data_IF_573250888833
#
_entry.id   IF_573250888833
#
_cell.length_a   1.000
_cell.length_b   1.000
_cell.length_c   1.000
_cell.angle_alpha   90.00
_cell.angle_beta   90.00
_cell.angle_gamma   90.00
#
_symmetry.space_group_name_H-M   'P 1'
#
loop_
_entity.id
_entity.type
_entity.pdbx_description
1 polymer ?
#
# COMPACT_ATOMS: atom_id res chain seq x y z
N UNK A 1 55.95 26.00 -15.65
CA UNK A 1 56.17 25.43 -14.23
C UNK A 1 54.46 26.38 -14.04
N UNK A 2 53.90 25.84 -12.76
CA UNK A 2 52.72 25.27 -13.12
C UNK A 2 51.49 25.51 -12.38
N UNK A 3 50.05 24.93 -12.96
CA UNK A 3 49.30 24.66 -11.95
C UNK A 3 48.26 25.70 -11.93
N UNK A 4 46.74 25.59 -12.17
CA UNK A 4 46.26 24.08 -12.38
C UNK A 4 44.71 24.64 -12.72
N UNK A 5 44.61 23.54 -13.67
CA UNK A 5 43.08 23.11 -13.95
C UNK A 5 42.24 22.95 -13.07
N UNK A 6 41.28 23.03 -12.50
CA UNK A 6 40.06 22.73 -12.09
C UNK A 6 39.34 21.45 -13.09
N UNK A 7 39.90 20.52 -12.84
CA UNK A 7 39.37 19.38 -13.04
C UNK A 7 38.33 19.18 -12.17
N UNK A 8 37.04 19.31 -12.59
CA UNK A 8 36.01 18.80 -12.09
C UNK A 8 35.35 17.45 -12.11
N UNK A 9 36.20 16.92 -11.67
CA UNK A 9 35.63 15.13 -11.80
C UNK A 9 33.95 14.88 -11.14
N UNK A 10 33.80 14.59 -12.51
CA UNK A 10 32.40 14.69 -12.53
C UNK A 10 32.91 12.84 -11.52
N UNK A 11 32.37 12.78 -10.84
CA UNK A 11 32.19 11.74 -10.15
C UNK A 11 31.10 10.33 -10.51
N UNK A 12 31.60 9.63 -11.08
CA UNK A 12 30.52 8.47 -11.50
C UNK A 12 30.24 8.33 -10.00
N UNK A 13 28.42 8.30 -9.92
CA UNK A 13 27.61 7.54 -8.71
C UNK A 13 27.86 6.10 -9.02
N UNK A 14 28.49 5.06 -8.07
CA UNK A 14 28.90 3.81 -8.55
C UNK A 14 27.77 3.41 -8.14
N UNK A 15 27.51 2.40 -9.22
CA UNK A 15 26.48 1.21 -9.41
C UNK A 15 27.58 0.40 -7.90
N UNK A 16 26.41 0.41 -7.31
CA UNK A 16 26.78 -0.61 -5.91
C UNK A 16 26.46 -2.41 -6.18
N UNK A 17 27.32 -2.70 -6.75
CA UNK A 17 26.92 -4.23 -6.64
C UNK A 17 26.69 -4.92 -5.25
N UNK A 18 25.26 -5.02 -5.16
CA UNK A 18 25.07 -6.10 -3.54
C UNK A 18 25.36 -7.48 -4.25
N UNK A 19 26.52 -7.89 -3.56
CA UNK A 19 26.49 -9.10 -3.52
C UNK A 19 25.61 -10.03 -2.10
N UNK A 20 24.55 -10.38 -2.58
CA UNK A 20 24.03 -11.60 -1.03
C UNK A 20 24.04 -12.65 -1.50
N UNK A 21 25.07 -13.22 -0.51
CA UNK A 21 25.59 -14.70 -0.76
C UNK A 21 24.71 -15.55 0.68
N UNK A 22 23.54 -15.80 0.00
CA UNK A 22 23.30 -17.22 0.48
C UNK A 22 22.69 -18.09 -0.70
N UNK A 23 22.95 -19.39 0.12
CA UNK A 23 23.36 -20.78 -0.75
C UNK A 23 22.21 -21.26 -1.74
N UNK A 24 22.74 -21.30 -3.09
CA UNK A 24 22.52 -21.45 -4.64
C UNK A 24 21.81 -20.87 -5.32
N UNK A 25 21.71 -19.43 -4.93
CA UNK A 25 20.99 -18.64 -6.21
C UNK A 25 21.65 -17.38 -6.40
N UNK A 26 22.47 -17.28 -7.57
CA UNK A 26 23.45 -16.17 -7.85
C UNK A 26 21.95 -15.39 -8.42
N UNK A 27 21.48 -13.81 -7.95
CA UNK A 27 20.59 -12.94 -8.63
C UNK A 27 21.85 -12.24 -8.82
N UNK A 28 22.21 -11.68 -10.13
CA UNK A 28 23.30 -10.44 -10.17
C UNK A 28 21.90 -9.30 -10.68
N UNK A 29 21.80 -8.34 -9.55
CA UNK A 29 20.97 -7.25 -9.62
C UNK A 29 22.11 -6.17 -10.62
N UNK A 30 21.45 -5.73 -11.35
CA UNK A 30 22.26 -4.78 -12.44
C UNK A 30 21.09 -3.21 -12.62
N UNK A 31 21.29 -2.51 -12.04
CA UNK A 31 20.73 -0.92 -12.46
C UNK A 31 21.02 -0.32 -13.71
N UNK A 32 19.85 -0.89 -14.82
CA UNK A 32 20.50 -0.29 -16.02
C UNK A 32 19.92 1.42 -16.43
N UNK A 33 20.46 1.84 -16.71
CA UNK A 33 19.97 3.76 -17.06
C UNK A 33 19.00 3.76 -18.45
N UNK A 34 17.68 4.59 -18.00
CA UNK A 34 16.66 4.79 -18.89
C UNK A 34 17.18 4.91 -20.18
N UNK A 35 18.11 5.45 -20.57
CA UNK A 35 18.58 5.30 -21.99
C UNK A 35 19.09 3.90 -22.16
N UNK A 36 19.66 3.35 -21.62
CA UNK A 36 19.98 1.66 -22.11
C UNK A 36 18.98 0.75 -22.02
N UNK A 37 17.84 0.95 -20.64
CA UNK A 37 16.81 0.59 -20.98
C UNK A 37 15.76 0.19 -22.29
N UNK A 38 15.33 1.45 -22.83
CA UNK A 38 15.00 1.84 -24.04
C UNK A 38 15.63 1.37 -25.26
N UNK A 39 16.84 0.95 -25.36
CA UNK A 39 17.73 0.68 -26.37
C UNK A 39 17.29 -0.91 -26.07
N UNK A 40 17.27 -1.79 -25.01
CA UNK A 40 17.10 -3.30 -25.22
C UNK A 40 15.66 -3.24 -25.40
N UNK A 41 15.15 -2.70 -24.63
CA UNK A 41 13.11 -2.53 -24.42
C UNK A 41 12.54 -1.21 -25.48
N UNK A 42 12.60 -1.55 -26.64
CA UNK A 42 12.16 -0.13 -27.53
C UNK A 42 10.44 -0.49 -27.26
N UNK A 43 9.84 -1.29 -26.64
CA UNK A 43 8.07 -0.90 -26.09
C UNK A 43 8.32 -0.25 -24.50
N UNK A 44 9.60 -0.25 -24.08
CA UNK A 44 9.61 0.03 -22.47
C UNK A 44 8.70 -0.69 -21.51
N UNK A 45 8.89 -2.32 -22.03
CA UNK A 45 8.38 -3.27 -21.43
C UNK A 45 8.96 -4.38 -21.77
N UNK A 46 9.60 -5.15 -20.76
CA UNK A 46 10.11 -6.47 -20.27
C UNK A 46 9.42 -7.71 -19.53
N UNK A 47 9.44 -8.41 -19.75
CA UNK A 47 9.08 -9.85 -18.96
C UNK A 47 9.62 -10.83 -19.37
N UNK A 48 9.25 -10.90 -17.70
CA UNK A 48 10.56 -12.52 -17.49
C UNK A 48 9.32 -13.48 -16.90
N UNK A 49 9.64 -15.18 -17.25
CA UNK A 49 8.80 -15.53 -16.53
C UNK A 49 9.58 -16.40 -15.85
N UNK A 50 8.74 -17.53 -15.11
CA UNK A 50 9.69 -18.19 -13.74
C UNK A 50 8.34 -19.45 -13.30
N UNK A 51 8.63 -20.65 -13.04
CA UNK A 51 8.42 -21.64 -12.77
C UNK A 51 6.71 -21.57 -12.48
N UNK A 52 6.48 -20.61 -11.50
CA UNK A 52 4.71 -20.50 -10.95
C UNK A 52 5.05 -18.63 -11.03
N UNK A 53 5.62 -18.16 -11.82
CA UNK A 53 5.79 -16.71 -11.40
C UNK A 53 5.43 -15.82 -12.86
N UNK A 54 5.05 -14.92 -12.96
CA UNK A 54 5.56 -14.01 -14.22
C UNK A 54 5.51 -12.40 -13.81
N UNK A 55 7.07 -11.76 -14.26
CA UNK A 55 7.48 -10.57 -13.59
C UNK A 55 7.60 -9.25 -14.81
N UNK A 56 6.33 -8.50 -14.72
CA UNK A 56 6.81 -7.06 -15.82
C UNK A 56 7.49 -6.27 -15.52
N UNK A 57 8.43 -5.35 -15.92
CA UNK A 57 8.89 -4.77 -15.76
C UNK A 57 8.92 -3.66 -16.84
N UNK A 58 8.12 -2.10 -16.27
CA UNK A 58 7.86 -1.22 -17.03
C UNK A 58 8.91 -0.19 -17.05
N UNK A 59 9.36 0.82 -18.22
CA UNK A 59 10.04 1.71 -17.99
C UNK A 59 9.54 2.75 -17.09
N UNK A 60 10.18 3.97 -16.70
CA UNK A 60 9.46 5.02 -16.02
C UNK A 60 8.75 6.00 -16.82
N UNK A 61 7.23 6.19 -16.40
CA UNK A 61 6.87 6.97 -17.31
C UNK A 61 6.15 6.37 -18.74
N UNK A 62 6.28 5.30 -19.06
CA UNK A 62 5.44 4.27 -19.75
C UNK A 62 3.76 4.28 -19.52
N UNK A 63 3.71 3.69 -18.24
CA UNK A 63 2.40 3.24 -17.78
C UNK A 63 2.25 5.04 -16.71
N UNK A 64 0.65 5.20 -17.24
CA UNK A 64 0.33 6.28 -16.96
C UNK A 64 0.11 6.50 -15.82
N UNK A 65 -0.51 4.86 -14.85
CA UNK A 65 -0.81 4.98 -14.03
C UNK A 65 0.48 5.08 -12.95
N UNK A 66 1.48 4.90 -13.37
CA UNK A 66 3.20 4.73 -12.67
C UNK A 66 3.09 3.54 -12.14
N UNK A 67 2.82 2.51 -12.90
CA UNK A 67 2.90 0.99 -12.77
C UNK A 67 4.73 0.65 -13.43
N UNK A 68 5.49 0.44 -12.19
CA UNK A 68 7.05 0.04 -13.33
C UNK A 68 7.19 -1.29 -13.01
N UNK A 69 6.67 -2.32 -11.82
CA UNK A 69 6.78 -3.88 -12.00
C UNK A 69 5.61 -4.23 -11.23
N UNK A 70 5.16 -5.19 -12.13
CA UNK A 70 4.17 -6.19 -11.66
C UNK A 70 4.75 -7.63 -11.51
N UNK A 71 4.10 -8.19 -10.60
CA UNK A 71 4.49 -9.94 -10.22
C UNK A 71 3.46 -10.61 -9.91
N UNK A 72 2.91 -11.60 -11.29
CA UNK A 72 1.78 -12.43 -10.74
C UNK A 72 2.80 -13.94 -10.46
N UNK A 73 1.79 -14.08 -9.14
CA UNK A 73 2.30 -16.10 -8.69
C UNK A 73 1.07 -16.30 -8.75
N UNK A 74 1.23 -17.70 -9.48
CA UNK A 74 0.31 -18.62 -10.00
C UNK A 74 0.52 -19.85 -9.09
N UNK A 75 -0.78 -20.68 -9.23
CA UNK A 75 -0.99 -21.81 -8.24
C UNK A 75 0.30 -22.84 -8.79
N UNK A 76 0.12 -23.14 -10.17
CA UNK A 76 0.46 -23.99 -10.70
C UNK A 76 1.77 -23.04 -12.22
N UNK A 77 2.49 -24.36 -12.63
CA UNK A 77 3.21 -23.60 -13.63
C UNK A 77 2.39 -23.36 -14.84
N UNK A 78 1.20 -23.96 -15.27
CA UNK A 78 0.09 -23.51 -16.25
C UNK A 78 0.04 -21.67 -16.21
N UNK A 79 0.32 -21.33 -15.29
CA UNK A 79 -0.12 -19.68 -15.29
C UNK A 79 -1.90 -19.72 -15.16
N UNK A 80 -2.47 -20.79 -14.91
CA UNK A 80 -4.16 -20.55 -15.04
C UNK A 80 -4.41 -19.65 -13.97
N UNK A 81 -4.54 -20.43 -12.09
CA UNK A 81 -4.67 -19.35 -11.12
C UNK A 81 -3.97 -18.61 -10.72
N UNK A 82 -4.40 -17.49 -10.38
CA UNK A 82 -3.85 -16.61 -10.21
C UNK A 82 -3.57 -16.60 -8.71
N UNK A 83 -2.83 -16.47 -7.70
CA UNK A 83 -2.61 -16.98 -6.17
C UNK A 83 -2.24 -15.25 -5.59
N UNK A 84 -1.40 -14.41 -6.09
CA UNK A 84 -0.87 -13.44 -5.74
C UNK A 84 -0.53 -12.33 -6.47
N UNK A 85 -0.89 -10.91 -6.78
CA UNK A 85 0.21 -10.20 -7.58
C UNK A 85 0.61 -8.94 -6.44
N UNK A 86 1.47 -8.58 -6.80
CA UNK A 86 2.33 -7.51 -6.35
C UNK A 86 2.93 -6.69 -7.28
N UNK A 87 2.20 -5.32 -7.67
CA UNK A 87 2.16 -3.89 -8.35
C UNK A 87 2.79 -3.00 -7.40
N UNK A 88 4.07 -2.63 -8.02
CA UNK A 88 4.88 -1.44 -7.50
C UNK A 88 4.64 -0.37 -8.60
N UNK A 89 4.63 1.15 -7.60
CA UNK A 89 4.17 1.88 -8.60
C UNK A 89 5.61 3.33 -8.39
N UNK A 90 5.77 4.27 -9.58
CA UNK A 90 6.67 4.96 -9.24
C UNK A 90 5.43 6.78 -9.51
N UNK A 91 5.97 7.23 -9.02
CA UNK A 91 5.49 9.40 -9.15
C UNK A 91 4.00 9.45 -9.78
N UNK A 92 3.48 8.46 -8.53
CA UNK A 92 2.23 9.09 -8.67
C UNK A 92 1.72 9.91 -7.58
N UNK A 93 1.08 10.67 -8.26
CA UNK A 93 0.85 12.46 -7.26
C UNK A 93 -0.15 11.69 -5.68
N UNK A 94 -0.67 10.60 -5.67
CA UNK A 94 -1.36 10.35 -4.97
C UNK A 94 -0.93 9.15 -3.58
N UNK A 95 0.62 9.60 -3.85
CA UNK A 95 2.03 8.57 -3.08
C UNK A 95 1.60 6.90 -3.07
N UNK A 96 0.60 6.63 -4.15
CA UNK A 96 0.71 4.77 -3.88
C UNK A 96 2.21 4.64 -4.32
N UNK A 97 2.39 3.72 -3.60
CA UNK A 97 3.66 2.98 -3.89
C UNK A 97 3.79 1.37 -4.29
N UNK A 98 3.37 0.97 -3.72
CA UNK A 98 2.83 -0.59 -3.60
C UNK A 98 1.04 -0.69 -3.54
N UNK A 99 1.11 -2.05 -4.29
CA UNK A 99 -0.25 -2.60 -4.33
C UNK A 99 -0.63 -4.13 -3.93
N UNK A 100 -0.40 -4.86 -3.31
CA UNK A 100 -0.58 -6.27 -2.63
C UNK A 100 -1.56 -7.18 -3.07
N UNK A 101 -2.46 -7.88 -3.82
CA UNK A 101 -3.94 -8.54 -4.04
C UNK A 101 -2.99 -9.63 -4.04
N UNK A 102 -3.87 -10.54 -2.54
CA UNK A 102 -4.01 -11.51 -2.61
C UNK A 102 -6.04 -12.54 -3.00
N UNK A 103 -5.46 -13.34 -4.17
CA UNK A 103 -6.61 -13.86 -4.22
C UNK A 103 -7.01 -15.65 -3.78
N UNK A 104 -8.11 -15.24 -3.52
CA UNK A 104 -8.89 -16.35 -2.69
C UNK A 104 -9.86 -17.00 -3.32
N UNK A 105 -11.12 -18.45 -3.11
CA UNK A 105 -11.90 -18.76 -3.71
C UNK A 105 -12.96 -17.52 -3.00
N UNK A 106 -12.82 -17.21 -2.14
CA UNK A 106 -14.06 -16.36 -0.88
C UNK A 106 -13.61 -14.96 -1.66
N UNK A 107 -13.05 -14.31 -1.38
CA UNK A 107 -12.72 -12.66 -1.44
C UNK A 107 -11.26 -12.54 -1.96
N UNK A 108 -11.33 -11.38 -2.43
CA UNK A 108 -9.66 -11.15 -2.61
C UNK A 108 -9.39 -10.35 -1.45
N UNK A 109 -8.23 -10.24 -0.67
CA UNK A 109 -7.95 -9.29 -0.16
C UNK A 109 -6.89 -8.02 -1.00
N UNK A 110 -6.88 -7.02 -0.86
CA UNK A 110 -6.09 -6.25 -1.23
C UNK A 110 -5.61 -5.20 -0.68
N UNK A 111 -3.96 -4.80 -0.17
CA UNK A 111 -3.40 -4.23 0.43
C UNK A 111 -2.45 -2.74 -0.37
N UNK A 112 -3.02 -1.52 -0.40
CA UNK A 112 -2.44 -0.76 -0.69
C UNK A 112 -1.55 0.15 0.25
N UNK A 113 -0.29 0.73 -0.36
CA UNK A 113 0.94 0.93 0.38
C UNK A 113 0.93 2.61 -0.04
N UNK A 114 0.94 3.38 1.09
CA UNK A 114 1.00 5.19 0.63
C UNK A 114 2.47 5.11 1.24
N UNK A 115 3.09 6.21 0.54
CA UNK A 115 4.65 6.69 0.87
C UNK A 115 4.24 7.95 1.84
N UNK A 116 4.71 8.22 2.83
CA UNK A 116 4.72 9.66 3.63
C UNK A 116 4.38 11.04 2.93
N UNK A 117 4.03 11.83 3.53
CA UNK A 117 3.41 13.15 2.62
C UNK A 117 2.30 13.40 2.12
N UNK A 118 1.11 12.83 2.17
CA UNK A 118 -0.58 12.88 1.54
C UNK A 118 -0.74 13.56 2.73
N UNK A 119 -1.28 14.37 2.59
CA UNK A 119 -2.30 15.51 3.39
C UNK A 119 -3.40 14.82 4.73
N UNK A 120 -4.00 13.52 4.16
CA UNK A 120 -4.63 12.75 5.30
C UNK A 120 -3.32 11.84 5.83
N UNK A 121 -2.57 11.72 5.81
CA UNK A 121 -1.57 11.08 6.57
C UNK A 121 -1.89 9.50 6.21
N UNK A 122 -2.42 9.00 5.18
CA UNK A 122 -2.67 7.41 4.80
C UNK A 122 -1.31 6.85 4.59
N UNK A 123 -1.63 5.75 5.49
CA UNK A 123 -0.05 4.61 5.50
C UNK A 123 -0.49 3.59 5.06
N UNK A 124 -1.77 2.97 4.71
CA UNK A 124 -2.32 1.81 4.30
C UNK A 124 -3.55 1.48 3.99
N UNK A 125 -4.02 1.27 3.00
CA UNK A 125 -5.55 0.97 3.03
C UNK A 125 -5.87 -0.72 2.89
N UNK A 126 -6.37 -1.59 3.12
CA UNK A 126 -6.91 -2.61 3.01
C UNK A 126 -8.48 -3.20 3.11
N UNK A 127 -8.49 -3.89 1.92
CA UNK A 127 -10.08 -4.00 1.67
C UNK A 127 -10.29 -5.63 1.05
N UNK A 128 -11.50 -6.05 1.37
CA UNK A 128 -12.12 -7.36 1.08
C UNK A 128 -13.06 -7.49 -0.12
N UNK A 129 -12.93 -8.08 -1.45
CA UNK A 129 -13.48 -7.72 -2.50
C UNK A 129 -13.49 -6.45 -3.29
N UNK A 130 -14.66 -5.68 -3.66
CA UNK A 130 -14.75 -4.67 -4.66
C UNK A 130 -14.21 -3.25 -3.97
N UNK A 131 -13.28 -2.44 -4.08
CA UNK A 131 -13.12 -1.47 -3.30
C UNK A 131 -14.38 0.13 -3.61
N UNK A 132 -15.39 -0.29 -4.75
CA UNK A 132 -16.16 0.58 -4.58
C UNK A 132 -17.47 0.20 -4.07
N UNK A 133 -17.69 -0.68 -3.26
CA UNK A 133 -18.36 -1.66 -2.39
C UNK A 133 -18.82 -0.66 -1.38
N UNK A 134 -19.78 -0.08 -0.92
CA UNK A 134 -19.75 0.24 0.59
C UNK A 134 -20.22 -1.04 1.74
N UNK A 135 -20.31 -1.82 1.56
CA UNK A 135 -20.22 -3.12 2.42
C UNK A 135 -18.87 -4.01 2.69
N UNK A 136 -18.11 -3.53 1.54
CA UNK A 136 -16.89 -3.98 1.51
C UNK A 136 -16.06 -3.62 3.23
N UNK A 137 -15.48 -4.58 3.80
CA UNK A 137 -14.62 -4.16 4.94
C UNK A 137 -13.20 -3.41 4.41
N UNK A 138 -12.99 -2.98 5.23
CA UNK A 138 -11.78 -1.57 4.87
C UNK A 138 -11.37 -1.62 6.47
N UNK A 139 -9.73 -1.89 6.17
CA UNK A 139 -9.17 -1.20 6.94
C UNK A 139 -7.93 -0.53 7.28
N UNK A 140 -7.71 1.07 7.91
CA UNK A 140 -7.09 2.06 7.06
C UNK A 140 -5.86 2.17 8.16
N UNK A 141 -4.84 2.65 7.96
CA UNK A 141 -4.11 2.96 9.45
C UNK A 141 -2.95 4.22 8.72
N UNK A 142 -2.97 5.18 9.65
CA UNK A 142 -2.19 6.05 9.30
C UNK A 142 -0.79 6.53 9.77
N UNK A 143 -0.25 7.77 9.26
CA UNK A 143 1.03 7.89 10.03
C UNK A 143 0.73 8.49 11.44
N UNK A 144 1.45 8.78 12.30
CA UNK A 144 1.45 8.99 13.28
C UNK A 144 2.11 10.65 13.73
N UNK A 145 1.76 11.38 12.78
CA UNK A 145 1.88 12.78 12.11
C UNK A 145 0.87 13.71 12.04
N UNK A 146 -0.91 13.19 12.21
CA UNK A 146 -2.17 13.51 11.96
C UNK A 146 -2.65 14.50 12.95
N UNK A 147 -3.38 15.54 12.96
CA UNK A 147 -3.07 16.53 14.03
C UNK A 147 -4.66 15.95 14.78
N UNK A 148 -5.19 14.92 14.62
CA UNK A 148 -6.23 14.58 15.45
C UNK A 148 -6.12 13.51 16.27
N UNK A 149 -4.70 12.79 16.29
CA UNK A 149 -4.50 11.60 16.30
C UNK A 149 -4.64 10.60 16.28
N UNK A 150 -6.10 10.25 15.24
CA UNK A 150 -6.53 8.79 14.55
C UNK A 150 -5.52 8.31 13.75
N UNK A 151 -4.98 6.75 14.72
CA UNK A 151 -4.37 5.47 14.52
C UNK A 151 -4.28 5.19 13.15
N UNK A 152 -6.08 4.43 13.70
CA UNK A 152 -6.70 3.44 12.47
C UNK A 152 -8.03 3.52 12.25
N UNK A 153 -8.86 3.02 11.16
CA UNK A 153 -9.94 2.82 10.99
C UNK A 153 -10.41 1.80 10.45
N UNK A 154 -11.23 1.33 11.20
CA UNK A 154 -12.00 -0.03 10.95
C UNK A 154 -13.13 0.02 10.22
N UNK A 155 -13.67 0.01 8.96
CA UNK A 155 -14.83 -0.22 8.37
C UNK A 155 -15.60 -1.28 7.96
N UNK A 156 -16.40 -0.99 8.64
CA UNK A 156 -17.72 -2.61 8.10
C UNK A 156 -18.91 -1.88 7.37
N UNK A 157 -19.44 -3.04 7.33
CA UNK A 157 -20.98 -2.64 6.30
C UNK A 157 -21.84 -2.22 7.16
N UNK A 158 -21.99 -1.83 8.65
CA UNK A 158 -22.76 -1.49 9.20
C UNK A 158 -22.15 -0.34 10.76
N UNK A 159 -20.78 -0.78 10.45
CA UNK A 159 -20.23 0.48 11.62
C UNK A 159 -18.92 0.48 10.70
N UNK A 160 -18.36 1.78 12.01
CA UNK A 160 -16.52 1.75 11.62
C UNK A 160 -16.02 2.21 13.15
N UNK A 161 -15.15 1.55 13.16
CA UNK A 161 -14.15 1.72 14.58
C UNK A 161 -12.71 3.14 14.42
N UNK A 162 -12.92 3.49 15.07
CA UNK A 162 -11.71 4.80 14.73
C UNK A 162 -11.11 4.56 16.07
N UNK A 163 -9.44 4.74 16.37
CA UNK A 163 -9.04 4.49 17.08
C UNK A 163 -7.73 5.64 17.37
N UNK A 164 -7.12 6.06 18.13
CA UNK A 164 -6.65 7.31 18.35
C UNK A 164 -5.29 6.91 19.47
N UNK A 165 -4.29 7.93 19.18
CA UNK A 165 -3.04 7.80 20.11
C UNK A 165 -2.87 9.15 20.71
N UNK A 166 -2.34 9.04 22.20
CA UNK A 166 -2.23 9.86 22.58
C UNK A 166 -2.81 11.50 22.78
N UNK A 167 -4.27 11.17 22.37
CA UNK A 167 -5.20 12.41 23.12
C UNK A 167 -5.14 12.80 24.16
N UNK A 168 -5.00 14.35 24.12
CA UNK A 168 -4.70 14.67 25.43
C UNK A 168 -6.51 15.10 26.47
N UNK A 169 -7.67 14.76 25.33
CA UNK A 169 -9.28 14.29 26.11
C UNK A 169 -9.19 12.53 26.80
N UNK A 170 -8.04 11.75 26.41
CA UNK A 170 -8.08 10.50 26.87
C UNK A 170 -8.99 9.65 25.99
N UNK A 171 -9.34 10.19 25.01
CA UNK A 171 -10.44 9.13 23.99
C UNK A 171 -9.30 8.11 23.18
N UNK A 172 -9.60 6.98 23.15
CA UNK A 172 -9.13 5.81 22.73
C UNK A 172 -9.88 5.28 21.62
N UNK A 173 -10.89 4.97 21.78
CA UNK A 173 -11.64 4.30 21.08
C UNK A 173 -13.31 5.18 20.51
N UNK A 174 -13.29 5.13 19.04
CA UNK A 174 -15.25 5.47 18.21
C UNK A 174 -15.34 4.48 18.24
N UNK A 175 -16.62 4.29 18.12
CA UNK A 175 -17.44 3.35 17.27
C UNK A 175 -18.51 4.25 16.78
N UNK A 176 -19.35 3.93 15.33
CA UNK A 176 -20.30 4.71 14.92
C UNK A 176 -21.18 3.30 14.40
N UNK A 177 -22.09 3.45 14.70
CA UNK A 177 -22.81 2.50 14.12
C UNK A 177 -24.10 3.01 13.04
N UNK A 178 -24.03 2.38 12.32
CA UNK A 178 -25.11 2.77 10.97
C UNK A 178 -26.19 2.92 10.77
N UNK A 179 -27.50 3.43 10.63
CA UNK A 179 -28.91 2.64 10.26
C UNK A 179 -28.59 1.60 8.90
N UNK A 180 -28.93 0.61 9.30
CA UNK A 180 -29.21 -0.59 7.88
C UNK A 180 -30.59 0.07 6.97
N UNK A 181 -29.37 0.04 5.75
CA UNK A 181 -30.72 0.45 4.66
C UNK A 181 -31.11 -0.66 4.46
N UNK A 182 -32.45 -1.10 4.55
CA UNK A 182 -33.24 -1.65 3.78
C UNK A 182 -32.87 -1.86 2.22
N UNK A 183 -32.77 -2.84 1.35
CA UNK A 183 -32.74 -2.96 0.18
C UNK A 183 -32.81 -1.76 -0.74
N UNK A 184 -31.42 -1.06 -0.78
CA UNK A 184 -31.37 0.02 -1.66
C UNK A 184 -30.43 -0.93 -2.85
N UNK A 185 -30.32 -1.70 -3.98
CA UNK A 185 -29.46 -2.06 -4.49
C UNK A 185 -28.14 -1.45 -5.06
N UNK A 186 -28.21 -0.16 -4.71
CA UNK A 186 -26.83 0.73 -4.77
C UNK A 186 -26.11 0.67 -3.80
N UNK A 187 -25.07 -0.38 -4.26
CA UNK A 187 -23.46 -0.86 -3.57
C UNK A 187 -22.57 0.01 -3.73
N UNK A 188 -22.77 1.40 -3.88
CA UNK A 188 -22.00 2.52 -4.62
C UNK A 188 -21.48 3.15 -3.02
N UNK A 189 -20.35 2.93 -2.91
CA UNK A 189 -19.67 3.97 -2.01
C UNK A 189 -19.98 5.70 -1.38
N UNK A 190 -20.55 5.99 -2.56
CA UNK A 190 -21.12 7.30 -2.43
C UNK A 190 -22.23 7.99 -2.11
N UNK A 191 -22.83 6.43 -1.98
CA UNK A 191 -24.41 6.35 -0.91
C UNK A 191 -24.27 7.10 0.71
N UNK A 192 -24.56 8.01 0.72
CA UNK A 192 -24.29 8.68 2.37
C UNK A 192 -25.00 7.77 3.43
N UNK A 193 -24.49 7.14 4.52
CA UNK A 193 -25.06 6.27 5.31
C UNK A 193 -25.25 6.89 6.56
N UNK A 194 -26.66 6.89 7.31
CA UNK A 194 -27.12 7.58 8.45
C UNK A 194 -26.52 7.11 9.57
N UNK A 195 -25.84 7.78 10.61
CA UNK A 195 -25.52 7.15 11.41
C UNK A 195 -26.64 7.55 12.58
N UNK A 196 -26.88 6.11 13.06
CA UNK A 196 -27.57 5.76 14.48
C UNK A 196 -27.26 6.33 15.59
N UNK A 197 -25.75 5.74 16.28
CA UNK A 197 -25.51 5.95 17.18
C UNK A 197 -23.56 6.09 16.86
N UNK A 198 -23.55 6.46 18.48
CA UNK A 198 -22.16 6.68 18.35
C UNK A 198 -21.71 6.35 20.31
N UNK A 199 -20.51 5.61 19.96
CA UNK A 199 -19.77 4.97 21.27
C UNK A 199 -18.39 5.74 21.57
N UNK A 200 -18.13 5.63 22.28
CA UNK A 200 -16.44 6.09 22.83
C UNK A 200 -16.34 5.51 24.09
N UNK A 201 -15.15 5.23 23.74
CA UNK A 201 -14.32 4.32 25.24
C UNK A 201 -13.11 5.61 25.77
N UNK A 202 -12.92 6.05 26.67
CA UNK A 202 -11.90 6.16 27.38
C UNK A 202 -10.94 5.41 28.30
N UNK A 203 -9.53 6.41 27.90
CA UNK A 203 -8.59 5.48 29.01
C UNK A 203 -8.56 6.24 30.56
N UNK A 204 -8.96 5.64 31.01
CA UNK A 204 -9.14 5.90 32.68
C UNK A 204 -8.03 5.41 33.45
N UNK A 205 -6.83 6.11 34.46
CA UNK A 205 -6.02 5.64 35.16
C UNK A 205 -6.61 5.29 36.26
N UNK A 206 -7.02 3.96 37.02
CA UNK A 206 -7.09 3.35 38.16
C UNK A 206 -6.65 4.05 38.87
N UNK A 207 -6.79 4.80 39.96
CA UNK A 207 -5.22 4.57 41.28
C UNK A 207 -4.81 3.39 41.48
N UNK A 208 -5.56 2.42 41.36
CA UNK A 208 -4.30 1.06 41.52
C UNK A 208 -3.93 0.22 40.44
N UNK A 209 -2.82 1.08 39.78
CA UNK A 209 -2.25 -0.20 38.84
C UNK A 209 -2.82 -0.76 38.09
N UNK A 210 -3.96 -0.75 37.84
CA UNK A 210 -4.57 -1.87 36.79
C UNK A 210 -5.59 -1.01 35.63
N UNK A 211 -5.00 -1.74 34.42
CA UNK A 211 -5.64 -1.15 32.93
C UNK A 211 -7.52 -1.66 33.38
N UNK A 212 -8.37 -0.80 32.98
CA UNK A 212 -9.47 -1.32 33.23
C UNK A 212 -10.13 -0.16 32.16
N UNK A 213 -10.44 -1.29 31.05
CA UNK A 213 -11.24 -0.72 29.64
C UNK A 213 -12.94 -0.85 30.26
N UNK A 214 -13.60 0.41 29.70
CA UNK A 214 -14.85 0.61 29.85
C UNK A 214 -15.35 1.08 28.59
#
# INVERSE_FOLDING_TARGET
MPNSWVNVLEVPRNSMNLTIKNSKLFVKLKCILILEYHMLYPSGKKVVTYMNAIKEFYADYIMLDGLIEKTTFFTDSEYVNKKFVTEIYKHRIDKLIRVETKYTTKENETVEYFRSGRDDFLKTHTFYGDCNNIKTKRFVTFYNLRLDSMAELNIDENSFITTFNDRSDLLFCRKCIFQQTEKNDCQNLNVKRKPTRWLQEFIWWSRKGQKAMT
#
